data_IF_557583899781
#
_entry.id   IF_557583899781
#
_cell.length_a   1.000
_cell.length_b   1.000
_cell.length_c   1.000
_cell.angle_alpha   90.00
_cell.angle_beta   90.00
_cell.angle_gamma   90.00
#
_symmetry.space_group_name_H-M   'P 1'
#
loop_
_entity.id
_entity.type
_entity.pdbx_description
1 polymer ?
#
# COMPACT_ATOMS: atom_id res chain seq x y z
N UNK A 1 2.02 2.42 -8.85
CA UNK A 1 1.15 1.56 -7.39
C UNK A 1 1.11 0.71 -7.42
N UNK A 2 1.17 -0.22 -6.70
CA UNK A 2 1.18 -1.95 -6.51
C UNK A 2 -0.51 -2.50 -5.82
N UNK A 3 -1.24 -2.95 -6.63
CA UNK A 3 -2.20 -3.11 -6.49
C UNK A 3 -2.63 -4.76 -6.20
N UNK A 4 -3.25 -5.67 -4.78
CA UNK A 4 -3.09 -6.69 -4.11
C UNK A 4 -4.42 -7.24 -3.55
N UNK A 5 -4.76 -8.44 -3.12
CA UNK A 5 -5.96 -8.42 -2.54
C UNK A 5 -5.25 -9.64 -1.28
N UNK A 6 -6.05 -9.09 -0.31
CA UNK A 6 -5.53 -9.84 1.24
C UNK A 6 -7.09 -10.88 1.37
N UNK A 7 -7.09 -12.03 1.50
CA UNK A 7 -7.94 -12.92 1.45
C UNK A 7 -7.87 -14.36 2.37
N UNK A 8 -8.36 -15.18 2.95
CA UNK A 8 -8.15 -16.10 3.84
C UNK A 8 -6.75 -16.71 3.89
N UNK A 9 -5.87 -17.14 2.85
CA UNK A 9 -5.10 -17.75 2.35
C UNK A 9 -3.22 -16.61 2.84
N UNK A 10 -3.57 -15.58 3.03
CA UNK A 10 -2.62 -14.29 3.44
C UNK A 10 -2.91 -14.30 5.04
N UNK A 11 -3.77 -14.64 5.55
CA UNK A 11 -4.05 -15.40 7.43
C UNK A 11 -2.67 -16.33 7.05
N UNK A 12 -2.37 -17.17 6.61
CA UNK A 12 -1.26 -18.58 6.58
C UNK A 12 -0.05 -17.86 6.81
N UNK A 13 0.55 -18.06 7.88
CA UNK A 13 1.93 -17.59 8.07
C UNK A 13 2.58 -18.80 7.81
N UNK A 14 3.12 -19.27 6.51
CA UNK A 14 4.10 -20.65 6.30
C UNK A 14 5.57 -20.17 6.35
N UNK A 15 6.08 -19.08 6.08
CA UNK A 15 7.19 -18.50 6.07
C UNK A 15 7.80 -17.38 6.66
N UNK A 16 9.31 -17.13 6.97
CA UNK A 16 9.87 -15.90 7.79
C UNK A 16 9.90 -14.74 6.64
N UNK A 17 10.09 -14.18 7.20
CA UNK A 17 10.50 -12.75 6.18
C UNK A 17 11.76 -13.06 5.33
N UNK A 18 11.56 -12.91 4.32
CA UNK A 18 12.70 -12.65 3.19
C UNK A 18 14.05 -11.84 3.92
N UNK A 19 15.32 -12.94 3.79
CA UNK A 19 16.56 -11.98 4.08
C UNK A 19 17.60 -12.34 2.56
N UNK A 20 17.23 -12.89 1.72
CA UNK A 20 18.38 -12.95 0.13
C UNK A 20 18.91 -12.41 0.49
N UNK A 21 19.97 -12.82 -0.51
CA UNK A 21 21.18 -11.56 -1.32
C UNK A 21 21.37 -11.63 -2.49
N UNK A 22 21.13 -10.72 -3.15
CA UNK A 22 20.30 -9.46 -2.66
C UNK A 22 19.06 -9.27 -1.98
N UNK A 23 19.28 -8.96 -0.87
CA UNK A 23 17.87 -8.51 0.03
C UNK A 23 16.89 -7.94 -0.80
N UNK A 24 17.20 -7.14 -1.85
CA UNK A 24 16.25 -6.54 -2.42
C UNK A 24 16.64 -6.65 -4.00
N UNK A 25 16.24 -7.68 -4.71
CA UNK A 25 16.07 -8.07 -5.97
C UNK A 25 15.46 -7.42 -6.91
N UNK A 26 16.12 -6.98 -8.11
CA UNK A 26 15.54 -6.39 -9.41
C UNK A 26 14.19 -7.71 -9.69
N UNK A 27 13.10 -7.10 -9.90
CA UNK A 27 12.12 -7.86 -10.69
C UNK A 27 11.95 -8.46 -11.72
N UNK A 28 12.51 -9.95 -12.04
CA UNK A 28 12.65 -10.54 -13.22
C UNK A 28 11.42 -10.67 -14.21
N UNK A 29 10.03 -10.11 -14.11
CA UNK A 29 9.65 -9.33 -15.07
C UNK A 29 9.68 -7.98 -16.05
N UNK A 30 10.83 -7.02 -14.77
CA UNK A 30 10.76 -6.33 -15.58
C UNK A 30 12.08 -6.06 -16.32
N UNK A 31 12.39 -5.70 -17.70
CA UNK A 31 13.55 -5.20 -18.50
C UNK A 31 14.05 -5.01 -17.74
N UNK A 32 16.14 -5.68 -18.09
CA UNK A 32 16.78 -5.25 -17.22
C UNK A 32 17.53 -3.94 -17.51
N UNK A 33 17.01 -3.03 -18.72
CA UNK A 33 17.11 -1.90 -19.59
C UNK A 33 16.07 -0.80 -18.85
N UNK A 34 15.27 -1.28 -17.39
CA UNK A 34 14.28 -0.22 -16.34
C UNK A 34 14.60 -0.56 -15.23
N UNK A 35 15.73 -1.47 -14.59
CA UNK A 35 15.91 -1.66 -13.42
C UNK A 35 17.19 -1.34 -13.41
N UNK A 36 17.41 -1.20 -11.81
CA UNK A 36 18.98 -0.98 -11.25
C UNK A 36 20.02 -2.26 -11.23
N UNK A 37 20.81 -2.15 -11.67
CA UNK A 37 22.35 -3.20 -11.72
C UNK A 37 22.47 -3.31 -10.42
N UNK A 38 21.92 -2.93 -9.74
CA UNK A 38 22.62 -2.35 -7.55
C UNK A 38 21.46 -1.64 -7.15
N UNK A 39 21.73 -1.93 -5.22
CA UNK A 39 20.89 -1.02 -4.62
C UNK A 39 20.82 -0.16 -5.04
N UNK A 40 19.87 0.64 -5.44
CA UNK A 40 19.41 2.42 -5.93
C UNK A 40 18.93 3.20 -4.65
N UNK A 41 18.79 2.42 -3.31
CA UNK A 41 18.57 2.80 -2.07
C UNK A 41 19.85 3.29 -0.96
N UNK A 42 20.66 2.87 -1.90
CA UNK A 42 22.26 2.88 -1.11
C UNK A 42 22.13 4.55 -0.61
N UNK A 43 23.16 4.94 0.75
CA UNK A 43 23.21 6.24 0.76
C UNK A 43 22.38 7.31 0.54
N UNK A 44 20.78 6.77 0.40
CA UNK A 44 19.84 8.25 -0.29
C UNK A 44 19.30 8.92 0.93
N UNK A 45 19.25 7.85 2.39
CA UNK A 45 18.77 8.46 3.34
C UNK A 45 17.51 8.18 3.73
N UNK A 46 16.97 7.53 2.51
CA UNK A 46 15.51 6.47 2.60
C UNK A 46 15.74 5.19 2.60
N UNK A 47 14.07 4.67 3.42
CA UNK A 47 14.28 3.53 3.35
C UNK A 47 13.67 2.41 2.09
N UNK A 48 13.71 1.49 1.92
CA UNK A 48 12.87 0.38 1.18
C UNK A 48 11.30 0.95 1.24
N UNK A 49 10.37 1.75 1.01
CA UNK A 49 9.30 1.31 1.31
C UNK A 49 8.43 0.54 1.07
N UNK A 50 7.88 -0.66 1.33
CA UNK A 50 7.12 -1.55 0.57
C UNK A 50 5.66 -0.94 0.21
N UNK A 51 5.18 -1.42 -0.81
CA UNK A 51 3.69 -0.75 -0.99
C UNK A 51 2.94 -1.84 -0.95
N UNK A 52 3.32 -3.42 -1.19
CA UNK A 52 2.41 -4.66 -0.67
C UNK A 52 3.20 -5.17 0.22
N UNK A 53 3.03 -4.66 1.65
CA UNK A 53 3.73 -4.99 2.80
C UNK A 53 4.29 -7.10 2.87
N UNK A 54 5.30 -6.94 3.28
CA UNK A 54 5.84 -7.93 3.59
C UNK A 54 4.80 -9.21 4.25
N UNK A 55 4.58 -8.97 5.45
CA UNK A 55 3.61 -9.12 6.50
C UNK A 55 2.26 -9.85 5.62
N UNK A 56 2.07 -9.39 3.92
CA UNK A 56 0.88 -9.66 3.27
C UNK A 56 0.73 -10.95 2.55
N UNK A 57 2.30 -11.27 2.56
CA UNK A 57 2.47 -12.43 1.32
C UNK A 57 3.45 -13.50 2.14
N UNK A 58 3.18 -14.22 3.37
CA UNK A 58 3.66 -14.74 4.21
C UNK A 58 3.43 -16.88 3.93
N UNK A 59 2.22 -16.83 3.30
CA UNK A 59 1.88 -18.12 3.00
C UNK A 59 2.65 -18.93 2.38
N UNK A 60 3.95 -18.17 0.64
CA UNK A 60 4.72 -19.15 0.43
C UNK A 60 5.96 -18.22 0.34
N UNK A 61 7.22 -18.76 0.26
CA UNK A 61 8.67 -17.89 0.14
C UNK A 61 8.65 -17.36 -0.96
N UNK A 62 8.08 -17.78 -2.26
CA UNK A 62 8.10 -17.06 -3.59
C UNK A 62 7.28 -16.00 -3.09
N UNK A 63 5.95 -15.96 -2.58
CA UNK A 63 5.15 -14.39 -2.47
C UNK A 63 5.83 -13.60 -1.33
N UNK A 64 6.51 -14.32 -0.48
CA UNK A 64 7.35 -13.24 0.93
C UNK A 64 8.65 -12.71 -0.21
N UNK A 65 9.31 -13.52 -1.09
CA UNK A 65 10.30 -13.05 -1.70
C UNK A 65 9.61 -11.57 -2.90
N UNK A 66 8.87 -11.86 -3.26
CA UNK A 66 8.58 -10.78 -4.62
C UNK A 66 7.82 -9.86 -3.63
N UNK A 67 7.60 -9.63 -2.70
CA UNK A 67 7.17 -8.28 -1.76
C UNK A 67 8.82 -7.65 -1.54
N UNK A 68 9.77 -8.27 -1.91
CA UNK A 68 11.20 -7.46 -1.58
C UNK A 68 11.34 -7.18 -3.04
N UNK A 69 10.94 -7.51 -4.25
CA UNK A 69 11.35 -6.89 -5.70
C UNK A 69 11.30 -5.40 -5.87
N UNK A 70 12.32 -4.56 -6.12
CA UNK A 70 13.11 -3.11 -6.24
C UNK A 70 11.53 -2.75 -6.79
N UNK A 71 10.41 -3.49 -7.82
CA UNK A 71 9.21 -2.74 -8.38
C UNK A 71 8.47 -2.43 -7.26
N UNK A 72 8.45 -3.22 -6.20
CA UNK A 72 7.63 -3.20 -4.94
C UNK A 72 7.83 -1.88 -3.95
N UNK A 73 8.62 -1.09 -4.45
CA UNK A 73 9.54 -0.44 -3.74
C UNK A 73 9.88 0.54 -3.75
N UNK A 74 9.49 2.26 -2.78
CA UNK A 74 9.33 3.55 -2.86
C UNK A 74 10.08 4.17 -1.84
N UNK A 75 10.56 5.40 -1.99
CA UNK A 75 11.91 5.76 -1.21
C UNK A 75 10.92 6.36 -0.05
N UNK A 76 11.01 6.07 1.21
CA UNK A 76 9.86 6.64 2.39
C UNK A 76 11.06 6.97 3.40
N UNK A 77 10.84 8.25 3.78
CA UNK A 77 11.60 8.50 5.51
C UNK A 77 11.14 7.07 6.59
N UNK A 78 12.41 7.45 7.38
CA UNK A 78 12.06 5.89 8.02
C UNK A 78 11.30 5.99 9.48
N UNK A 79 10.79 7.20 9.63
CA UNK A 79 9.92 8.00 10.65
C UNK A 79 8.57 8.01 10.12
N UNK A 80 8.46 8.04 8.41
CA UNK A 80 7.43 7.75 7.82
C UNK A 80 6.76 5.95 7.53
N UNK A 81 8.07 5.19 7.11
CA UNK A 81 7.94 4.16 7.28
C UNK A 81 7.69 3.16 8.53
N UNK A 82 7.87 3.44 9.31
CA UNK A 82 7.82 2.76 10.88
C UNK A 82 9.33 2.08 11.06
N UNK A 83 10.60 2.12 10.35
CA UNK A 83 11.62 1.31 10.31
C UNK A 83 12.54 1.63 11.66
N UNK A 84 12.03 2.93 12.46
CA UNK A 84 12.47 3.36 13.77
C UNK A 84 12.01 3.17 14.66
N UNK A 85 12.38 3.38 15.94
CA UNK A 85 11.61 3.40 17.55
C UNK A 85 10.50 4.10 17.57
N UNK A 86 9.57 3.39 17.89
CA UNK A 86 8.07 4.07 17.83
C UNK A 86 6.85 3.84 16.85
N UNK A 87 7.72 3.07 15.41
CA UNK A 87 6.71 2.88 14.21
C UNK A 87 6.65 4.41 13.47
N UNK A 88 6.06 4.22 12.41
CA UNK A 88 5.34 5.51 11.04
C UNK A 88 4.25 5.15 10.83
N UNK A 89 3.40 6.60 10.60
CA UNK A 89 2.14 6.13 10.08
C UNK A 89 1.71 5.06 8.72
N UNK A 90 3.07 5.08 7.93
CA UNK A 90 2.46 3.99 6.96
C UNK A 90 2.61 2.21 7.38
N UNK A 91 3.03 1.77 8.63
CA UNK A 91 3.18 0.53 9.21
C UNK A 91 1.64 0.99 9.99
N UNK A 92 1.72 1.49 11.11
CA UNK A 92 -0.16 2.09 11.41
C UNK A 92 -0.75 1.44 10.84
N UNK A 93 -1.05 2.29 9.42
CA UNK A 93 -2.37 2.13 8.36
C UNK A 93 -2.05 0.60 7.80
N UNK A 94 -0.95 0.11 7.79
CA UNK A 94 -0.38 -1.66 7.54
C UNK A 94 -1.25 -2.20 8.59
N UNK A 95 -0.77 -2.45 9.73
CA UNK A 95 -1.38 -2.66 10.64
C UNK A 95 -2.70 -2.68 10.94
N UNK A 96 -3.86 -1.85 11.04
CA UNK A 96 -4.83 -1.53 10.98
C UNK A 96 -5.80 -2.22 9.88
N UNK A 97 -5.25 -2.06 8.81
CA UNK A 97 -5.62 -2.88 7.42
C UNK A 97 -5.73 -4.63 7.68
N UNK A 98 -4.97 -4.98 8.00
CA UNK A 98 -4.13 -6.48 8.20
C UNK A 98 -5.81 -6.78 9.28
N UNK A 99 -5.67 -5.62 10.84
CA UNK A 99 -6.35 -6.72 11.69
C UNK A 99 -7.84 -5.95 11.18
N UNK A 100 -8.19 -5.58 10.58
CA UNK A 100 -9.26 -5.22 10.35
C UNK A 100 -9.96 -6.34 8.77
N UNK A 101 -8.90 -7.14 8.62
CA UNK A 101 -9.75 -8.10 7.62
C UNK A 101 -9.44 -9.66 8.71
N UNK A 102 -8.82 -9.27 9.65
CA UNK A 102 -9.70 -10.64 10.72
C UNK A 102 -10.62 -10.94 11.37
N UNK A 103 -11.80 -9.06 10.81
CA UNK A 103 -13.09 -9.27 11.51
C UNK A 103 -14.03 -10.08 10.74
N UNK A 104 -14.81 -10.94 11.22
CA UNK A 104 -15.61 -12.44 10.93
C UNK A 104 -16.33 -12.35 9.70
N UNK A 105 -16.66 -11.03 9.25
CA UNK A 105 -17.13 -11.02 7.69
C UNK A 105 -16.55 -10.56 6.80
N UNK A 106 -15.56 -10.55 6.71
CA UNK A 106 -14.64 -9.78 5.81
C UNK A 106 -14.21 -11.10 4.58
N UNK A 107 -14.58 -11.36 3.23
CA UNK A 107 -14.12 -12.05 2.32
C UNK A 107 -13.06 -11.81 2.05
N UNK A 108 -13.04 -11.20 0.74
CA UNK A 108 -11.59 -10.17 0.30
C UNK A 108 -11.54 -8.75 0.72
N UNK A 109 -10.45 -8.09 0.60
CA UNK A 109 -9.73 -6.71 0.44
C UNK A 109 -9.35 -6.79 -0.59
N UNK A 110 -9.57 -5.96 -1.68
CA UNK A 110 -8.80 -5.53 -2.28
C UNK A 110 -7.77 -4.01 -2.49
N UNK A 111 -6.66 -3.98 -2.84
CA UNK A 111 -6.32 -3.32 -1.81
C UNK A 111 -5.14 -2.63 -3.09
N UNK A 112 -5.08 -0.59 -3.06
CA UNK A 112 -4.08 -0.43 -4.27
C UNK A 112 -3.15 1.07 -3.35
N UNK A 113 -1.80 0.89 -3.39
CA UNK A 113 -1.16 1.64 -2.65
C UNK A 113 0.21 2.12 -3.75
N UNK A 114 0.33 3.71 -3.24
CA UNK A 114 1.96 4.08 -4.14
C UNK A 114 1.95 5.56 -3.50
N UNK A 115 3.32 5.92 -4.28
CA UNK A 115 3.77 7.51 -3.70
C UNK A 115 3.25 7.74 -5.11
N UNK A 116 2.91 9.08 -5.17
CA UNK A 116 2.50 10.11 -6.16
C UNK A 116 4.07 10.76 -7.07
N UNK A 117 4.21 10.05 -7.81
CA UNK A 117 5.61 10.66 -8.55
C UNK A 117 5.08 11.31 -10.18
N UNK A 118 4.01 11.38 -10.72
CA UNK A 118 3.64 11.44 -12.07
C UNK A 118 3.27 13.56 -12.35
N UNK A 119 2.87 14.18 -11.04
CA UNK A 119 2.57 15.62 -10.62
C UNK A 119 4.13 16.06 -10.21
N UNK A 120 4.81 16.97 -10.60
CA UNK A 120 5.60 17.89 -10.00
C UNK A 120 5.31 18.58 -8.86
N UNK A 121 4.27 19.01 -8.62
CA UNK A 121 3.74 19.61 -6.89
C UNK A 121 3.36 18.66 -6.21
N UNK A 122 3.86 17.21 -6.68
CA UNK A 122 3.33 16.46 -6.00
C UNK A 122 4.53 15.26 -5.23
N UNK A 123 5.58 16.21 -6.21
CA UNK A 123 7.28 15.26 -6.13
C UNK A 123 8.00 15.81 -4.66
N UNK A 124 8.47 14.86 -4.05
CA UNK A 124 9.15 15.52 -2.76
C UNK A 124 10.53 16.50 -3.15
N UNK A 125 11.23 15.21 -3.78
CA UNK A 125 12.80 15.19 -4.82
C UNK A 125 12.71 14.80 -5.72
N UNK A 126 13.77 14.66 -6.64
CA UNK A 126 14.73 13.94 -7.46
C UNK A 126 15.91 13.75 -6.80
N UNK A 127 16.32 12.49 -6.75
CA UNK A 127 17.68 11.65 -6.53
C UNK A 127 18.94 11.85 -7.84
N UNK A 128 20.35 11.50 -7.31
CA UNK A 128 20.85 11.62 -8.68
C UNK A 128 20.30 10.58 -9.47
N UNK A 129 20.34 9.77 -8.83
CA UNK A 129 20.65 7.98 -9.54
C UNK A 129 19.23 7.90 -10.20
N UNK A 130 18.67 9.22 -10.75
CA UNK A 130 16.96 9.39 -11.30
C UNK A 130 15.56 8.83 -10.33
N UNK A 131 16.03 8.62 -8.83
CA UNK A 131 15.05 7.74 -8.51
C UNK A 131 13.90 9.37 -8.35
N UNK A 132 12.61 9.39 -7.95
CA UNK A 132 11.40 10.09 -7.24
C UNK A 132 11.17 9.54 -5.96
N UNK A 133 11.30 10.43 -5.04
CA UNK A 133 10.70 10.38 -4.09
C UNK A 133 9.60 11.20 -3.82
N UNK A 134 8.29 10.40 -3.82
CA UNK A 134 6.85 10.83 -3.60
C UNK A 134 6.73 12.24 -2.38
N UNK A 135 6.10 12.66 -2.78
CA UNK A 135 5.46 13.97 -1.98
C UNK A 135 4.25 13.38 -0.87
N UNK A 136 3.73 12.57 -1.30
CA UNK A 136 2.57 12.07 -1.00
C UNK A 136 2.81 10.53 -0.85
N UNK A 137 1.82 9.95 0.16
CA UNK A 137 1.45 7.91 -0.86
C UNK A 137 0.14 8.36 -0.50
N UNK A 138 -0.10 7.23 -0.81
CA UNK A 138 -1.62 7.02 -0.84
C UNK A 138 -2.34 5.29 -0.64
N UNK A 139 -3.26 4.89 0.03
CA UNK A 139 -3.75 3.56 0.09
C UNK A 139 -5.65 3.83 -0.40
N UNK A 140 -5.78 2.82 -1.23
CA UNK A 140 -7.26 2.84 -1.20
C UNK A 140 -7.32 0.92 -1.06
N UNK A 141 -8.80 1.11 -0.09
CA UNK A 141 -9.09 -0.39 0.27
C UNK A 141 -10.45 -0.69 0.03
N UNK A 142 -10.51 -1.82 -0.73
CA UNK A 142 -12.39 -2.12 -0.98
C UNK A 142 -12.58 -3.45 -0.06
N UNK A 143 -13.55 -3.31 0.82
CA UNK A 143 -13.39 -4.49 1.32
C UNK A 143 -15.01 -5.52 0.32
N UNK A 144 -14.87 -6.44 0.22
CA UNK A 144 -16.48 -7.38 -0.02
C UNK A 144 -16.23 -7.98 1.64
N UNK A 145 -17.73 -8.04 1.91
CA UNK A 145 -18.04 -8.64 2.98
C UNK A 145 -19.87 -8.83 3.15
N UNK A 146 -20.15 -10.17 3.71
CA UNK A 146 -21.09 -10.67 3.80
C UNK A 146 -21.92 -9.68 5.03
N UNK A 147 -23.44 -9.10 4.62
CA UNK A 147 -23.50 -8.65 5.74
C UNK A 147 -24.82 -9.74 6.07
N UNK A 148 -24.86 -9.49 7.46
CA UNK A 148 -25.75 -10.76 7.97
C UNK A 148 -27.09 -10.21 7.96
N UNK A 149 -27.53 -9.12 8.04
CA UNK A 149 -28.32 -8.07 8.47
C UNK A 149 -29.40 -8.01 6.70
N UNK A 150 -28.54 -7.54 6.03
CA UNK A 150 -29.20 -7.88 4.64
C UNK A 150 -29.34 -9.23 3.85
N UNK A 151 -28.44 -10.29 4.38
CA UNK A 151 -28.39 -11.36 3.67
C UNK A 151 -27.88 -11.30 2.21
N UNK A 152 -26.47 -10.44 2.10
CA UNK A 152 -26.29 -10.20 0.72
C UNK A 152 -25.12 -9.57 1.09
N UNK A 153 -23.71 -10.15 -0.24
CA UNK A 153 -22.40 -9.08 -0.33
C UNK A 153 -22.66 -7.69 -0.37
N UNK A 154 -21.79 -7.23 0.57
CA UNK A 154 -22.19 -5.62 -0.11
C UNK A 154 -20.31 -5.60 0.01
N UNK A 155 -20.20 -3.85 -0.27
CA UNK A 155 -18.95 -3.53 -0.31
C UNK A 155 -18.82 -2.37 0.19
N UNK A 156 -17.77 -1.64 1.00
CA UNK A 156 -17.56 -0.41 1.58
C UNK A 156 -15.57 -0.36 1.38
N UNK A 157 -15.65 0.94 1.13
CA UNK A 157 -14.50 1.80 0.61
C UNK A 157 -13.54 2.56 1.52
N UNK A 158 -12.48 2.65 1.75
CA UNK A 158 -11.46 3.81 2.21
C UNK A 158 -10.35 3.79 1.33
N UNK A 159 -10.14 5.59 1.72
CA UNK A 159 -9.15 6.00 1.12
C UNK A 159 -8.43 6.66 2.55
N UNK A 160 -7.20 6.48 1.95
CA UNK A 160 -5.86 7.01 2.96
C UNK A 160 -4.91 8.13 2.14
N UNK A 161 -4.61 9.06 2.53
CA UNK A 161 -3.87 10.23 1.73
C UNK A 161 -2.74 10.68 3.19
N UNK A 162 -1.42 10.74 2.52
CA UNK A 162 -0.44 10.77 3.54
C UNK A 162 0.45 11.78 2.78
N UNK A 163 0.83 13.12 3.58
CA UNK A 163 2.04 13.46 3.37
C UNK A 163 3.34 13.20 3.78
N UNK A 164 4.39 12.95 2.80
CA UNK A 164 5.57 12.82 2.90
C UNK A 164 6.56 13.28 4.06
N UNK A 165 6.11 12.58 5.04
CA UNK A 165 7.09 13.51 6.67
C UNK A 165 7.37 12.34 7.33
N UNK A 166 7.99 13.30 8.28
CA UNK A 166 8.43 12.14 9.87
C UNK A 166 6.60 12.26 10.38
N UNK A 167 6.52 11.31 10.34
CA UNK A 167 4.72 11.04 11.31
C UNK A 167 4.95 9.83 11.91
N UNK A 168 4.74 10.08 13.46
CA UNK A 168 4.65 8.72 13.84
C UNK A 168 3.68 8.62 14.72
N UNK A 169 2.10 9.51 14.41
CA UNK A 169 1.13 9.51 14.80
C UNK A 169 0.05 8.10 14.91
N UNK A 170 -0.07 7.53 16.09
CA UNK A 170 -0.96 6.45 16.11
C UNK A 170 -2.57 6.62 16.02
N UNK A 171 -2.78 7.99 15.24
CA UNK A 171 -4.16 7.51 14.66
C UNK A 171 -3.83 8.29 13.31
N UNK A 172 -5.23 7.09 12.42
CA UNK A 172 -5.16 7.59 10.97
C UNK A 172 -6.22 8.01 10.73
N UNK A 173 -7.08 8.73 11.83
CA UNK A 173 -8.37 9.89 11.35
C UNK A 173 -8.37 10.76 10.61
N UNK A 174 -6.90 11.72 10.85
CA UNK A 174 -6.67 13.29 10.36
C UNK A 174 -6.35 12.19 8.38
N UNK A 175 -6.05 11.15 8.12
CA UNK A 175 -5.92 10.72 6.90
C UNK A 175 -6.41 10.44 5.87
N UNK A 176 -7.99 9.97 6.87
CA UNK A 176 -8.83 9.50 5.97
C UNK A 176 -9.12 10.13 4.84
N UNK A 177 -9.61 9.58 4.01
CA UNK A 177 -10.62 10.52 2.82
C UNK A 177 -11.23 9.26 1.73
N UNK A 178 -12.66 9.71 1.00
CA UNK A 178 -13.08 9.34 0.79
C UNK A 178 -12.40 8.72 -1.00
N UNK A 179 -12.83 7.95 -1.49
CA UNK A 179 -12.35 7.69 -2.80
C UNK A 179 -12.05 8.78 -4.09
N UNK A 180 -13.65 9.05 -3.94
CA UNK A 180 -13.61 10.32 -4.95
C UNK A 180 -12.37 11.37 -4.57
N UNK A 181 -12.19 11.62 -3.09
CA UNK A 181 -10.89 12.44 -2.94
C UNK A 181 -10.00 12.46 -3.37
N UNK A 182 -9.75 10.79 -3.14
CA UNK A 182 -8.60 10.25 -3.61
C UNK A 182 -8.21 9.95 -4.94
N UNK A 183 -9.13 9.92 -5.91
CA UNK A 183 -8.93 10.14 -7.08
C UNK A 183 -8.86 11.24 -7.77
N UNK A 184 -9.41 12.49 -7.04
CA UNK A 184 -9.25 13.77 -7.89
C UNK A 184 -7.43 14.18 -7.49
N UNK A 185 -7.06 13.61 -6.12
CA UNK A 185 -5.69 13.77 -5.56
C UNK A 185 -4.86 12.90 -6.30
N UNK A 186 -5.17 11.90 -7.15
CA UNK A 186 -4.06 10.70 -7.83
C UNK A 186 -4.27 10.70 -9.01
N UNK A 187 -5.46 11.09 -9.97
CA UNK A 187 -6.07 10.53 -10.91
C UNK A 187 -5.84 9.15 -11.76
N UNK A 188 -6.57 8.59 -10.35
CA UNK A 188 -6.56 6.97 -10.51
C UNK A 188 -7.72 7.24 -10.25
N UNK A 189 -8.29 6.18 -11.23
CA UNK A 189 -10.12 5.89 -11.36
C UNK A 189 -9.59 4.43 -10.13
N UNK A 190 -10.47 4.09 -9.37
CA UNK A 190 -9.88 3.19 -8.29
C UNK A 190 -11.50 2.22 -8.31
N UNK A 191 -10.68 1.07 -8.58
CA UNK A 191 -11.99 -0.20 -8.11
C UNK A 191 -12.83 -0.08 -9.87
N UNK A 192 -12.97 0.67 -10.73
CA UNK A 192 -13.55 0.99 -11.99
C UNK A 192 -13.85 -0.63 -12.51
N UNK A 193 -13.80 -1.49 -12.08
CA UNK A 193 -14.52 -3.11 -12.28
C UNK A 193 -15.49 -3.46 -11.29
N UNK A 194 -16.06 -2.96 -10.51
CA UNK A 194 -17.12 -2.44 -10.17
C UNK A 194 -18.19 -2.12 -10.70
N UNK A 195 -19.91 -3.08 -10.72
CA UNK A 195 -20.92 -2.31 -11.33
C UNK A 195 -21.40 -0.92 -10.78
N UNK A 196 -21.41 0.35 -11.98
CA UNK A 196 -21.45 1.47 -11.49
C UNK A 196 -21.96 2.03 -10.30
N UNK A 197 -23.61 1.20 -9.94
CA UNK A 197 -23.95 1.49 -8.87
C UNK A 197 -23.47 1.29 -7.48
N UNK A 198 -22.59 0.39 -7.60
CA UNK A 198 -21.83 0.01 -6.29
C UNK A 198 -20.71 0.55 -6.28
N UNK A 199 -20.15 0.89 -7.45
CA UNK A 199 -18.91 1.76 -7.13
C UNK A 199 -19.05 3.39 -7.05
N UNK A 200 -20.32 4.05 -7.20
CA UNK A 200 -20.81 5.49 -6.97
C UNK A 200 -21.24 5.39 -5.47
N UNK A 201 -21.66 3.96 -5.12
CA UNK A 201 -21.96 3.99 -3.54
C UNK A 201 -20.86 4.29 -2.47
N UNK A 202 -19.58 3.03 -3.04
CA UNK A 202 -18.17 3.35 -2.33
C UNK A 202 -17.57 3.96 -2.00
N UNK A 203 -17.76 4.77 -3.48
CA UNK A 203 -16.95 5.81 -3.65
C UNK A 203 -17.36 7.26 -2.69
N UNK A 204 -18.45 7.47 -3.04
CA UNK A 204 -18.68 8.33 -1.82
C UNK A 204 -19.29 8.40 -0.27
N UNK A 205 -18.94 7.25 -0.06
CA UNK A 205 -18.94 6.81 1.38
C UNK A 205 -18.33 7.29 2.49
N UNK A 206 -18.92 8.95 3.01
CA UNK A 206 -17.91 9.41 4.24
C UNK A 206 -17.80 8.59 5.21
N UNK A 207 -15.83 8.48 5.50
CA UNK A 207 -15.40 8.53 6.95
C UNK A 207 -15.44 8.15 7.75
N UNK A 208 -16.67 6.84 7.81
CA UNK A 208 -17.08 5.70 9.01
C UNK A 208 -16.24 4.62 8.69
N UNK A 209 -15.75 4.76 9.80
CA UNK A 209 -14.73 3.56 10.15
C UNK A 209 -14.70 3.79 11.69
#
# INVERSE_FOLDING_TARGET
>A
WTCYQIYNSNSIWNTGRWYGNPQYPADPLISSLMTFGYDPYWGTGYDHGHLCPSADRRSTEEAQRQTFYLSNMQPQLSAFNGSVKGGGIWLTMENKIRDSFKMESIDTMYICRGGTIDQTSQVKAFLRNGFIVPGYFFSAALLKYYSKTQKKWEYKAIGFWFKHENNQAASLKPYVVNIKQLEELTNIDFFCNLPDDIERKVEGIDKDI
#
